data_IF_069311834880
#
_entry.id   IF_069311834880
#
_cell.length_a   1.000
_cell.length_b   1.000
_cell.length_c   1.000
_cell.angle_alpha   90.00
_cell.angle_beta   90.00
_cell.angle_gamma   90.00
#
_symmetry.space_group_name_H-M   'P 1'
#
loop_
_entity.id
_entity.type
_entity.pdbx_description
1 polymer ?
#
# COMPACT_ATOMS: atom_id res chain seq x y z
N UNK A 1 -15.39 10.26 -13.95
CA UNK A 1 -14.10 10.60 -13.81
C UNK A 1 -12.58 10.32 -13.08
N UNK A 2 -12.69 10.40 -11.73
CA UNK A 2 -12.00 9.93 -10.55
C UNK A 2 -11.62 8.85 -10.69
N UNK A 3 -12.44 7.75 -10.47
CA UNK A 3 -11.98 6.00 -10.43
C UNK A 3 -11.17 6.00 -11.35
N UNK A 4 -11.48 6.73 -12.15
CA UNK A 4 -10.43 6.31 -13.73
C UNK A 4 -8.59 6.53 -13.34
N UNK A 5 -8.58 7.81 -12.87
CA UNK A 5 -7.29 7.90 -11.91
C UNK A 5 -6.36 7.69 -10.91
N UNK A 6 -7.65 6.53 -9.88
CA UNK A 6 -7.18 5.63 -9.07
C UNK A 6 -6.65 4.44 -8.90
N UNK A 7 -7.47 4.24 -10.10
CA UNK A 7 -7.56 3.06 -10.73
C UNK A 7 -6.13 2.61 -10.95
N UNK A 8 -5.03 3.15 -11.97
CA UNK A 8 -3.76 3.24 -12.26
C UNK A 8 -2.88 2.70 -11.26
N UNK A 9 -3.54 3.62 -10.19
CA UNK A 9 -2.56 3.83 -8.63
C UNK A 9 -2.62 2.69 -7.95
N UNK A 10 -3.95 1.81 -8.00
CA UNK A 10 -4.54 1.10 -7.11
C UNK A 10 -3.45 -0.54 -7.31
N UNK A 11 -3.47 -0.48 -9.18
CA UNK A 11 -2.71 -1.28 -9.73
C UNK A 11 -1.72 -1.56 -9.73
N UNK A 12 -0.90 -0.72 -9.63
CA UNK A 12 0.42 -0.17 -9.23
C UNK A 12 0.92 -0.64 -8.05
N UNK A 13 0.29 -0.08 -7.14
CA UNK A 13 0.02 -0.40 -5.52
C UNK A 13 -0.30 -1.86 -5.40
N UNK A 14 -1.15 -2.32 -5.85
CA UNK A 14 -1.14 -4.12 -5.53
C UNK A 14 0.17 -5.20 -6.13
N UNK A 15 0.59 -4.52 -7.76
CA UNK A 15 2.21 -5.35 -8.07
C UNK A 15 3.28 -4.45 -6.88
N UNK A 16 3.38 -3.32 -6.84
CA UNK A 16 4.66 -2.89 -6.05
C UNK A 16 4.23 -4.20 -4.68
N UNK A 17 3.21 -3.78 -3.83
CA UNK A 17 3.36 -5.15 -2.57
C UNK A 17 3.33 -6.65 -2.80
N UNK A 18 2.79 -6.67 -4.44
CA UNK A 18 3.44 -8.44 -4.66
C UNK A 18 4.66 -8.99 -4.81
N UNK A 19 5.61 -7.86 -5.09
CA UNK A 19 7.05 -7.55 -5.86
C UNK A 19 7.73 -7.65 -4.11
N UNK A 20 7.10 -6.64 -3.59
CA UNK A 20 7.91 -6.49 -2.28
C UNK A 20 7.85 -7.77 -1.30
N UNK A 21 6.69 -8.61 -1.33
CA UNK A 21 6.79 -9.96 -0.62
C UNK A 21 7.34 -11.15 -1.29
N UNK A 22 7.55 -10.94 -2.69
CA UNK A 22 8.32 -12.00 -3.15
C UNK A 22 9.50 -12.15 -3.28
N UNK A 23 10.57 -10.31 -3.44
CA UNK A 23 11.70 -9.77 -2.65
C UNK A 23 12.11 -10.13 -1.30
N UNK A 24 10.66 -10.25 -0.56
CA UNK A 24 11.43 -10.41 1.21
C UNK A 24 11.54 -11.91 1.06
N UNK A 25 10.24 -12.84 0.59
CA UNK A 25 10.16 -14.60 -0.09
C UNK A 25 12.28 -14.67 -0.32
N UNK A 26 12.62 -14.69 -1.38
CA UNK A 26 13.57 -14.23 -1.74
C UNK A 26 15.18 -14.42 -1.06
N UNK A 27 14.69 -13.47 0.28
CA UNK A 27 15.99 -12.90 0.87
C UNK A 27 15.85 -14.13 1.92
N UNK A 28 14.42 -14.30 2.59
CA UNK A 28 14.16 -15.23 3.45
C UNK A 28 14.75 -16.77 3.03
N UNK A 29 14.20 -17.10 1.46
CA UNK A 29 14.93 -18.70 1.26
C UNK A 29 16.09 -18.61 1.28
N UNK A 30 16.72 -17.41 0.59
CA UNK A 30 18.60 -17.33 0.72
C UNK A 30 18.83 -17.46 2.25
N UNK A 31 18.16 -17.17 3.13
CA UNK A 31 18.98 -17.17 4.17
C UNK A 31 19.00 -18.33 5.05
N UNK A 32 17.83 -19.42 4.77
CA UNK A 32 17.37 -20.34 5.47
C UNK A 32 17.89 -21.85 4.43
N UNK A 33 18.54 -21.35 3.08
CA UNK A 33 18.64 -22.29 2.49
C UNK A 33 17.74 -23.15 1.94
N UNK A 34 16.61 -22.69 1.74
CA UNK A 34 15.02 -23.66 1.74
C UNK A 34 13.94 -22.58 0.60
N UNK A 35 13.30 -22.99 0.23
CA UNK A 35 11.90 -22.69 -0.43
C UNK A 35 10.67 -22.81 0.56
N UNK A 36 9.90 -21.79 0.61
CA UNK A 36 8.94 -22.21 0.93
C UNK A 36 7.19 -22.03 0.32
N UNK A 37 6.71 -23.18 0.96
CA UNK A 37 5.40 -22.90 -0.46
C UNK A 37 4.88 -22.20 -0.10
N UNK A 38 3.62 -21.71 -0.79
CA UNK A 38 3.04 -20.42 -0.69
C UNK A 38 1.94 -20.15 0.79
N UNK A 39 1.67 -21.24 0.93
CA UNK A 39 0.68 -20.97 1.98
C UNK A 39 1.52 -20.81 3.40
N UNK A 40 3.06 -21.74 3.71
CA UNK A 40 3.54 -21.35 4.24
C UNK A 40 4.10 -19.87 4.15
N UNK A 41 4.79 -18.94 3.34
CA UNK A 41 4.94 -17.73 3.20
C UNK A 41 3.98 -17.16 3.90
N UNK A 42 3.31 -17.21 3.47
CA UNK A 42 1.49 -16.23 3.59
C UNK A 42 1.51 -15.89 5.20
N UNK A 43 1.44 -17.00 6.01
CA UNK A 43 1.35 -17.80 7.62
C UNK A 43 2.48 -17.06 7.89
N UNK A 44 3.88 -17.21 7.53
CA UNK A 44 4.92 -16.27 8.35
C UNK A 44 4.75 -14.59 7.51
N UNK A 45 4.85 -14.18 6.70
CA UNK A 45 4.65 -12.94 6.65
C UNK A 45 3.38 -11.91 7.25
N UNK A 46 2.23 -12.92 7.62
CA UNK A 46 1.35 -12.17 8.40
C UNK A 46 1.50 -12.42 9.94
N UNK A 47 1.84 -13.72 10.47
CA UNK A 47 2.17 -13.73 11.60
C UNK A 47 3.05 -13.73 12.66
N UNK A 48 4.65 -13.77 11.92
CA UNK A 48 5.92 -13.46 12.38
C UNK A 48 6.11 -11.96 12.63
N UNK A 49 6.69 -11.72 13.54
CA UNK A 49 7.15 -10.44 14.34
C UNK A 49 7.68 -9.55 13.32
N UNK A 50 8.80 -10.09 12.94
CA UNK A 50 9.85 -9.81 12.43
C UNK A 50 9.20 -8.58 10.95
N UNK A 51 8.10 -9.50 10.48
CA UNK A 51 7.13 -8.52 9.42
C UNK A 51 6.13 -7.82 9.93
N UNK A 52 5.74 -7.35 10.96
CA UNK A 52 5.02 -6.77 11.13
C UNK A 52 4.97 -5.24 11.27
N UNK A 53 6.22 -4.77 10.56
CA UNK A 53 6.90 -3.38 9.41
C UNK A 53 6.00 -3.35 8.36
N UNK A 54 5.01 -4.65 8.09
CA UNK A 54 4.54 -4.48 6.77
C UNK A 54 2.88 -4.03 6.63
N UNK A 55 2.64 -4.53 7.84
CA UNK A 55 1.05 -4.34 8.51
C UNK A 55 0.49 -2.77 8.20
N UNK A 56 1.07 -1.52 8.24
CA UNK A 56 0.53 -0.33 7.62
C UNK A 56 0.68 -0.80 6.10
N UNK A 57 1.35 -0.89 5.37
CA UNK A 57 1.28 -0.93 3.92
C UNK A 57 -0.34 -2.06 3.66
N UNK A 58 -0.43 -2.93 3.82
CA UNK A 58 -1.31 -4.05 4.09
C UNK A 58 -2.39 -3.20 4.29
N UNK A 59 -2.92 -2.51 5.16
CA UNK A 59 -3.66 -1.51 5.83
C UNK A 59 -3.95 -0.27 4.40
N UNK A 60 -3.20 0.42 4.41
CA UNK A 60 -3.38 1.02 2.98
C UNK A 60 -3.55 0.39 1.78
N UNK A 61 -3.19 -0.50 1.00
CA UNK A 61 -3.79 -1.31 0.57
C UNK A 61 -5.23 -1.54 0.29
N UNK A 62 -5.62 -2.09 1.14
CA UNK A 62 -7.27 -2.39 1.74
C UNK A 62 -7.61 -0.47 1.57
N UNK A 63 -7.76 0.39 2.12
CA UNK A 63 -8.25 1.72 2.13
C UNK A 63 -8.59 2.29 0.46
N UNK A 64 -7.37 1.88 -0.36
CA UNK A 64 -7.27 1.75 -1.82
C UNK A 64 -8.61 1.37 -2.76
N UNK A 65 -8.14 -0.21 -1.92
CA UNK A 65 -9.41 -0.90 -2.85
C UNK A 65 -10.79 -0.59 -2.01
N UNK A 66 -11.16 -0.31 -1.22
CA UNK A 66 -12.12 0.37 -0.82
C UNK A 66 -12.96 1.62 -1.07
N UNK A 67 -12.08 2.61 -1.36
CA UNK A 67 -12.03 3.72 -2.05
C UNK A 67 -12.50 3.48 -3.46
N UNK A 68 -11.55 2.81 -4.02
CA UNK A 68 -11.70 2.25 -6.02
C UNK A 68 -12.38 2.13 -6.24
N UNK A 69 -13.49 0.84 -4.98
CA UNK A 69 -15.35 0.29 -5.19
C UNK A 69 -16.06 1.59 -5.05
N UNK A 70 -16.43 2.45 -3.97
CA UNK A 70 -17.20 3.42 -4.11
C UNK A 70 -17.06 4.39 -5.36
N UNK A 71 -18.33 4.71 -5.81
CA UNK A 71 -18.75 5.64 -7.22
C UNK A 71 -18.32 6.92 -6.77
N UNK A 72 -18.69 7.50 -5.75
CA UNK A 72 -18.63 8.59 -5.40
C UNK A 72 -17.27 9.40 -4.44
N UNK A 73 -16.26 9.07 -5.32
CA UNK A 73 -15.03 9.40 -4.95
C UNK A 73 -14.82 11.12 -4.88
N UNK A 74 -14.12 11.91 -3.72
CA UNK A 74 -14.07 12.71 -4.13
C UNK A 74 -12.86 13.48 -4.65
N UNK A 75 -12.26 14.72 -4.59
CA UNK A 75 -11.21 15.05 -5.25
C UNK A 75 -9.74 15.11 -3.88
N UNK A 76 -10.17 15.54 -2.84
CA UNK A 76 -10.18 15.61 -1.18
C UNK A 76 -9.66 14.20 -1.05
N UNK A 77 -10.62 12.73 -1.36
CA UNK A 77 -10.22 11.22 -1.14
C UNK A 77 -8.34 11.24 -1.71
N UNK A 78 -8.15 11.63 -3.23
CA UNK A 78 -7.48 11.29 -3.89
C UNK A 78 -6.13 12.03 -3.60
N UNK A 79 -6.61 12.90 -2.81
CA UNK A 79 -5.49 14.41 -2.11
C UNK A 79 -5.08 13.05 -1.10
N UNK A 80 -6.12 13.02 -0.75
CA UNK A 80 -5.40 12.03 1.01
C UNK A 80 -4.56 10.57 0.69
N UNK A 81 -4.90 9.77 -0.71
CA UNK A 81 -4.71 8.90 -1.01
C UNK A 81 -3.41 9.07 -1.22
N UNK A 82 -2.48 9.87 -1.56
CA UNK A 82 -1.50 10.86 -1.94
C UNK A 82 -0.64 10.88 -0.70
N UNK A 83 -1.15 12.24 0.16
CA UNK A 83 -0.85 11.96 1.05
C UNK A 83 0.01 11.18 2.08
N UNK A 84 -1.20 10.20 2.45
CA UNK A 84 -1.02 8.75 2.93
C UNK A 84 0.18 7.90 2.71
N UNK A 85 0.64 8.14 1.19
CA UNK A 85 1.85 7.21 1.02
C UNK A 85 3.04 7.85 1.26
N UNK A 86 2.84 9.19 0.47
CA UNK A 86 3.84 10.06 1.16
C UNK A 86 4.17 10.20 2.55
N UNK A 87 3.40 9.46 3.44
CA UNK A 87 3.90 9.77 5.25
C UNK A 87 4.59 8.49 5.55
N UNK A 88 4.32 7.87 4.51
CA UNK A 88 5.50 6.56 4.71
C UNK A 88 6.65 6.74 5.29
N UNK A 89 7.01 7.95 4.54
CA UNK A 89 8.76 8.11 3.84
C UNK A 89 8.74 9.20 4.69
N UNK A 90 8.05 10.36 5.24
CA UNK A 90 8.35 11.06 5.96
C UNK A 90 8.81 11.22 7.69
N UNK A 91 8.28 10.11 8.40
CA UNK A 91 8.77 10.49 9.69
C UNK A 91 9.00 8.86 10.55
N UNK A 92 9.87 8.30 9.39
CA UNK A 92 10.52 7.15 9.80
C UNK A 92 11.39 6.73 10.59
N UNK A 93 12.02 7.11 11.39
CA UNK A 93 13.33 7.30 12.38
C UNK A 93 13.95 5.84 12.72
N UNK A 94 14.81 5.14 12.57
CA UNK A 94 15.43 3.87 13.35
C UNK A 94 15.54 2.68 11.70
N UNK A 95 15.69 1.99 11.76
CA UNK A 95 16.42 0.84 10.98
C UNK A 95 15.30 -0.37 11.05
N UNK A 96 14.47 -0.35 11.65
CA UNK A 96 13.46 -1.29 11.84
C UNK A 96 11.88 -0.46 11.12
N UNK A 97 12.28 0.47 10.72
CA UNK A 97 10.93 1.48 10.29
C UNK A 97 10.54 1.17 8.82
N UNK A 98 9.34 1.17 8.34
CA UNK A 98 8.89 0.78 6.93
C UNK A 98 9.92 1.50 5.95
N UNK A 99 10.41 2.62 6.03
CA UNK A 99 11.28 3.30 4.92
C UNK A 99 12.74 2.26 5.30
N UNK A 100 12.82 2.08 5.93
CA UNK A 100 14.45 1.94 6.35
C UNK A 100 14.29 0.57 5.53
N UNK A 101 14.17 -0.26 5.95
CA UNK A 101 13.12 -1.53 5.25
C UNK A 101 13.06 -1.74 4.12
N UNK A 102 11.98 -0.77 3.67
CA UNK A 102 11.90 -1.08 2.03
C UNK A 102 12.77 -0.61 1.52
N UNK A 103 13.81 0.96 1.61
CA UNK A 103 14.48 1.15 1.04
C UNK A 103 15.60 0.56 0.82
N UNK A 104 16.16 -0.65 1.78
CA UNK A 104 16.94 -1.62 1.77
C UNK A 104 16.59 -2.58 0.91
N UNK A 105 15.43 -2.98 0.43
CA UNK A 105 14.64 -4.07 -0.22
C UNK A 105 15.23 -3.80 -2.15
N UNK A 106 14.67 -2.25 -1.87
CA UNK A 106 14.34 -1.54 -3.04
C UNK A 106 15.81 -1.58 -3.81
N UNK A 107 17.18 -1.26 -3.08
CA UNK A 107 18.45 -1.28 -3.51
C UNK A 107 18.88 -2.96 -4.06
N UNK A 108 18.16 -3.84 -3.38
CA UNK A 108 18.49 -5.03 -3.64
C UNK A 108 17.99 -5.96 -5.05
N UNK A 109 16.30 -5.21 -5.14
CA UNK A 109 15.06 -6.26 -6.32
C UNK A 109 14.66 -5.24 -7.15
N UNK A 110 15.06 -5.10 -8.55
CA UNK A 110 15.68 -4.76 -9.15
C UNK A 110 13.86 -4.22 -10.15
N UNK A 111 13.37 -6.01 -10.05
CA UNK A 111 11.65 -5.95 -10.05
C UNK A 111 10.80 -4.70 -9.19
N UNK A 112 11.07 -5.17 -7.86
CA UNK A 112 10.56 -4.07 -7.06
C UNK A 112 10.92 -2.75 -6.84
N UNK A 113 12.27 -2.08 -7.32
CA UNK A 113 12.31 -1.09 -8.02
C UNK A 113 11.73 -0.18 -8.80
N UNK A 114 11.65 -1.35 -10.24
CA UNK A 114 10.44 -0.88 -11.50
C UNK A 114 9.25 -0.71 -11.21
N UNK A 115 8.63 -1.71 -10.44
CA UNK A 115 7.24 -1.65 -9.96
C UNK A 115 7.26 -0.24 -8.91
N UNK A 116 7.98 0.41 -8.11
CA UNK A 116 7.66 1.78 -7.14
C UNK A 116 7.98 2.55 -7.93
N UNK A 117 9.39 2.88 -9.12
CA UNK A 117 8.65 3.36 -10.18
C UNK A 117 7.67 3.98 -11.04
N UNK A 118 6.85 2.93 -11.46
CA UNK A 118 5.22 2.39 -12.05
C UNK A 118 4.48 3.42 -10.84
N UNK A 119 4.60 2.63 -9.70
CA UNK A 119 3.80 3.40 -8.64
C UNK A 119 3.77 4.91 -8.67
N UNK A 120 4.98 5.11 -8.43
CA UNK A 120 5.40 6.80 -8.29
C UNK A 120 4.71 7.34 -9.62
N UNK A 121 5.03 7.08 -10.69
CA UNK A 121 3.98 7.73 -11.76
C UNK A 121 3.00 7.79 -11.85
N UNK A 122 2.00 6.83 -11.22
CA UNK A 122 0.69 7.08 -10.91
C UNK A 122 0.25 7.97 -9.99
N UNK A 123 1.42 8.04 -8.89
CA UNK A 123 1.29 8.81 -7.14
C UNK A 123 0.75 9.89 -8.12
N UNK A 124 2.19 10.72 -8.53
CA UNK A 124 2.08 11.72 -9.63
C UNK A 124 1.06 12.11 -10.65
N UNK A 125 -0.21 11.67 -10.91
CA UNK A 125 -1.35 11.40 -11.21
C UNK A 125 -1.94 12.07 -11.08
N UNK A 126 -2.29 11.94 -9.49
CA UNK A 126 -3.23 11.65 -8.27
C UNK A 126 -2.77 13.51 -8.06
N UNK A 127 -3.96 14.44 -7.39
CA UNK A 127 -3.98 15.70 -7.17
C UNK A 127 -2.39 15.83 -5.98
N UNK A 128 -2.34 16.60 -5.95
CA UNK A 128 -1.10 17.14 -4.80
C UNK A 128 -1.49 16.91 -3.41
N UNK A 129 -0.88 16.47 -2.50
CA UNK A 129 -1.52 16.45 -1.22
C UNK A 129 -1.37 17.67 -0.65
N UNK A 130 -2.72 17.82 0.04
CA UNK A 130 -3.05 19.16 0.73
C UNK A 130 -1.97 20.19 1.53
N UNK A 131 -1.63 21.32 1.69
CA UNK A 131 -0.56 21.86 2.52
C UNK A 131 -0.75 21.85 3.94
N UNK A 132 -1.84 21.43 4.00
CA UNK A 132 -2.71 21.55 5.55
C UNK A 132 -2.63 19.91 5.53
N UNK A 133 -2.71 19.45 6.91
CA UNK A 133 -2.94 18.26 7.28
C UNK A 133 -4.53 17.71 7.39
N UNK A 134 -4.14 17.00 6.46
CA UNK A 134 -6.28 16.75 7.06
C UNK A 134 -6.28 15.87 8.02
N UNK A 135 -6.87 16.64 8.98
CA UNK A 135 -7.46 16.64 10.44
C UNK A 135 -8.20 14.97 10.64
N UNK A 136 -8.69 15.00 9.55
CA UNK A 136 -10.20 13.84 9.60
C UNK A 136 -9.29 12.36 8.93
N UNK A 137 -8.45 12.53 8.71
CA UNK A 137 -7.96 11.23 7.80
C UNK A 137 -8.27 9.97 7.94
N UNK A 138 -8.14 9.87 9.25
CA UNK A 138 -8.44 8.43 9.82
C UNK A 138 -9.66 8.03 9.96
N UNK A 139 -10.73 8.90 9.85
CA UNK A 139 -12.04 8.71 9.99
C UNK A 139 -12.60 9.06 8.80
N UNK A 140 -11.96 9.26 7.75
CA UNK A 140 -12.16 9.56 6.17
C UNK A 140 -11.95 8.09 5.46
N UNK A 141 -10.72 7.51 6.10
CA UNK A 141 -10.22 6.43 5.70
C UNK A 141 -11.64 5.10 6.02
N UNK A 142 -11.82 4.93 7.56
CA UNK A 142 -12.79 4.50 7.92
C UNK A 142 -13.82 4.47 7.50
N UNK A 143 -14.69 5.39 6.73
CA UNK A 143 -15.71 5.97 6.18
C UNK A 143 -15.89 5.44 4.64
N UNK A 144 -14.48 5.30 4.03
CA UNK A 144 -14.47 4.36 2.83
C UNK A 144 -15.18 3.08 2.90
N UNK A 145 -14.45 2.42 3.73
CA UNK A 145 -14.78 0.90 4.41
C UNK A 145 -16.49 0.93 4.74
N UNK A 146 -16.86 1.78 5.23
CA UNK A 146 -18.07 1.81 5.73
C UNK A 146 -19.02 1.94 4.68
N UNK A 147 -18.93 2.90 3.63
CA UNK A 147 -19.35 3.04 2.85
C UNK A 147 -19.59 2.10 1.70
N UNK A 148 -18.15 1.20 1.39
CA UNK A 148 -18.40 0.39 0.56
C UNK A 148 -19.25 -0.87 1.00
N UNK A 149 -19.18 -1.26 2.37
CA UNK A 149 -20.16 -2.20 2.56
C UNK A 149 -21.49 -1.85 2.64
N UNK A 150 -22.28 -0.69 2.78
CA UNK A 150 -23.49 -0.34 2.56
C UNK A 150 -24.02 -0.51 1.47
N UNK A 151 -23.25 -0.32 -0.14
CA UNK A 151 -22.88 -0.48 -1.06
C UNK A 151 -22.91 -1.69 -1.96
N UNK A 152 -22.35 -2.49 -1.14
CA UNK A 152 -22.65 -4.27 -1.44
C UNK A 152 -23.69 -4.74 -0.54
N UNK A 153 -24.37 -4.33 0.43
CA UNK A 153 -25.44 -4.89 1.24
C UNK A 153 -26.80 -4.64 0.10
N UNK A 154 -26.31 -3.10 -0.46
CA UNK A 154 -28.20 -2.40 -1.16
C UNK A 154 -28.04 -3.17 -2.35
N UNK A 155 -26.93 -4.09 -2.96
CA UNK A 155 -26.84 -4.52 -4.41
C UNK A 155 -27.72 -6.26 -4.13
N UNK A 156 -27.50 -6.37 -3.14
CA UNK A 156 -28.27 -7.95 -2.93
C UNK A 156 -29.49 -8.13 -2.29
#
# INVERSE_FOLDING_TARGET
MMTQRLMPFRQSLFQMHRHLLQALKAEREHHFQREFAPAEWLNLVTGAPEYRWLAPLTRYLADVDALSEWPGIAESDLQLVRQVWEDFFRESEGEESFRARYQRLLQKDSDLLISHSHLRKHLEALPAASTTPIADADERRQAWHERTRKNRSDLN
#
